data_IF_168426306649
#
_entry.id   IF_168426306649
#
_cell.length_a   1.000
_cell.length_b   1.000
_cell.length_c   1.000
_cell.angle_alpha   90.00
_cell.angle_beta   90.00
_cell.angle_gamma   90.00
#
_symmetry.space_group_name_H-M   'P 1'
#
loop_
_entity.id
_entity.type
_entity.pdbx_description
1 polymer ?
#
# COMPACT_ATOMS: atom_id res chain seq x y z
N UNK A 1 7.21 48.17 6.33
CA UNK A 1 7.09 47.46 7.59
C UNK A 1 5.79 47.19 7.43
N UNK A 2 5.53 45.82 6.85
CA UNK A 2 3.79 45.38 6.46
C UNK A 2 4.01 44.67 5.06
N UNK A 3 4.62 43.61 5.12
CA UNK A 3 4.53 42.62 4.40
C UNK A 3 3.11 41.75 4.62
N UNK A 4 1.65 42.13 3.67
CA UNK A 4 0.78 41.49 3.74
C UNK A 4 0.62 39.84 3.25
N UNK A 5 0.76 39.40 4.26
CA UNK A 5 0.89 38.02 3.80
C UNK A 5 -0.08 37.34 4.09
N UNK A 6 -0.80 37.31 2.70
CA UNK A 6 -2.19 36.84 2.87
C UNK A 6 -1.83 35.42 3.00
N UNK A 7 -2.48 34.78 3.96
CA UNK A 7 -2.93 33.57 4.00
C UNK A 7 -3.45 33.09 3.25
N UNK A 8 -3.43 32.34 2.20
CA UNK A 8 -4.38 31.33 1.18
C UNK A 8 -5.04 30.06 2.40
N UNK A 9 -6.20 30.43 2.67
CA UNK A 9 -6.56 29.24 3.29
C UNK A 9 -6.69 27.93 2.43
N UNK A 10 -5.63 27.49 2.39
CA UNK A 10 -5.98 25.94 1.19
C UNK A 10 -6.87 24.47 2.12
N UNK A 11 -8.18 25.06 1.99
CA UNK A 11 -9.05 24.20 2.21
C UNK A 11 -9.56 23.23 0.55
N UNK A 12 -8.35 22.61 0.69
CA UNK A 12 -8.72 21.40 -0.67
C UNK A 12 -9.77 20.49 -0.41
N UNK A 13 -10.87 20.36 -0.97
CA UNK A 13 -11.55 20.03 -1.65
C UNK A 13 -11.73 18.21 -1.71
N UNK A 14 -11.56 17.60 -0.59
CA UNK A 14 -11.06 16.00 -1.33
C UNK A 14 -11.87 15.29 -1.48
N UNK A 15 -12.56 14.48 -2.96
CA UNK A 15 -13.57 14.01 -3.19
C UNK A 15 -13.29 12.28 -2.89
N UNK A 16 -14.16 11.45 -3.02
CA UNK A 16 -14.36 10.37 -2.47
C UNK A 16 -13.37 9.16 -3.65
N UNK A 17 -13.44 10.12 -4.95
CA UNK A 17 -12.95 9.44 -5.67
C UNK A 17 -11.08 9.92 -6.29
N UNK A 18 -10.85 10.80 -5.44
CA UNK A 18 -9.59 11.07 -4.70
C UNK A 18 -8.69 10.09 -3.76
N UNK A 19 -9.83 9.78 -2.94
CA UNK A 19 -9.34 8.90 -1.39
C UNK A 19 -9.48 7.70 -2.10
N UNK A 20 -10.17 7.10 -3.15
CA UNK A 20 -10.33 5.95 -3.85
C UNK A 20 -9.07 5.54 -4.58
N UNK A 21 -8.56 6.67 -5.63
CA UNK A 21 -7.62 6.86 -5.98
C UNK A 21 -6.09 6.17 -5.53
N UNK A 22 -6.30 7.48 -4.10
CA UNK A 22 -4.89 6.56 -3.16
C UNK A 22 -4.54 5.75 -2.72
N UNK A 23 -6.23 4.55 -2.76
CA UNK A 23 -6.41 3.31 -2.00
C UNK A 23 -6.05 2.68 -2.72
N UNK A 24 -6.62 2.65 -3.99
CA UNK A 24 -6.11 1.88 -5.20
C UNK A 24 -4.65 1.68 -5.66
N UNK A 25 -4.31 2.54 -5.30
CA UNK A 25 -3.06 3.71 -5.68
C UNK A 25 -1.54 3.09 -5.22
N UNK A 26 -1.74 3.59 -3.62
CA UNK A 26 -1.29 2.82 -2.48
C UNK A 26 -1.39 1.15 -2.13
N UNK A 27 -1.84 1.07 -2.08
CA UNK A 27 -3.03 0.05 -1.10
C UNK A 27 -3.12 0.27 0.13
N UNK A 28 -4.25 -0.80 1.19
CA UNK A 28 -4.47 -0.23 2.41
C UNK A 28 -3.63 -1.39 3.06
N UNK A 29 -2.96 -0.96 4.11
CA UNK A 29 -2.66 -2.12 5.32
C UNK A 29 -3.51 -1.98 6.60
N UNK A 30 -3.85 -2.97 6.92
CA UNK A 30 -5.15 -2.79 7.91
C UNK A 30 -4.38 -3.92 8.78
N UNK A 31 -4.70 -3.25 10.37
CA UNK A 31 -4.54 -4.09 11.50
C UNK A 31 -6.00 -4.54 11.90
N UNK A 32 -6.14 -5.81 12.13
CA UNK A 32 -7.22 -6.03 13.41
C UNK A 32 -6.96 -7.59 14.45
N UNK A 33 -7.62 -7.42 14.95
CA UNK A 33 -8.00 -8.69 16.16
C UNK A 33 -8.84 -9.65 15.59
N UNK A 34 -9.37 -10.46 16.13
CA UNK A 34 -9.80 -11.64 15.78
C UNK A 34 -9.72 -12.80 17.10
N UNK A 35 -11.57 -12.57 17.81
CA UNK A 35 -11.40 -13.31 19.04
C UNK A 35 -12.70 -14.86 18.47
N UNK A 36 -12.25 -15.98 18.04
CA UNK A 36 -12.94 -16.99 17.99
C UNK A 36 -13.18 -17.53 19.48
N UNK A 37 -14.79 -17.17 19.76
CA UNK A 37 -15.42 -17.95 21.00
C UNK A 37 -16.73 -18.87 20.78
N UNK A 38 -16.59 -19.61 21.87
CA UNK A 38 -17.70 -20.71 22.00
C UNK A 38 -18.27 -20.69 23.13
N UNK A 39 -19.72 -20.85 23.39
CA UNK A 39 -20.15 -20.88 24.67
C UNK A 39 -19.91 -19.57 25.59
N UNK A 40 -19.83 -18.44 24.83
CA UNK A 40 -18.69 -17.49 26.10
C UNK A 40 -17.48 -17.45 26.19
N UNK A 41 -16.92 -18.71 26.06
CA UNK A 41 -15.50 -19.04 26.12
C UNK A 41 -14.47 -18.74 24.74
N UNK A 42 -13.74 -17.57 25.30
CA UNK A 42 -12.59 -17.14 24.19
C UNK A 42 -11.46 -18.45 23.59
N UNK A 43 -11.80 -18.86 22.75
CA UNK A 43 -10.45 -19.91 22.73
C UNK A 43 -9.01 -19.58 21.96
N UNK A 44 -9.60 -18.54 20.81
CA UNK A 44 -8.25 -18.26 20.42
C UNK A 44 -8.29 -16.48 19.62
N UNK A 45 -7.18 -16.09 19.78
CA UNK A 45 -6.73 -14.72 19.69
C UNK A 45 -6.01 -14.52 18.68
N UNK A 46 -6.32 -14.02 17.50
CA UNK A 46 -5.41 -13.65 16.28
C UNK A 46 -4.94 -12.08 15.83
N UNK A 47 -3.70 -11.78 16.04
CA UNK A 47 -3.41 -10.78 15.16
C UNK A 47 -3.73 -10.47 14.18
N UNK A 48 -4.22 -9.70 12.81
CA UNK A 48 -4.76 -10.09 12.22
C UNK A 48 -3.84 -8.52 11.09
N UNK A 49 -2.99 -8.70 10.00
CA UNK A 49 -2.40 -7.87 9.04
C UNK A 49 -2.45 -8.07 8.32
N UNK A 50 -3.37 -7.59 6.93
CA UNK A 50 -4.31 -7.40 6.11
C UNK A 50 -3.57 -6.48 4.95
N UNK A 51 -2.92 -6.37 3.95
CA UNK A 51 -2.45 -5.45 2.35
C UNK A 51 -3.63 -5.68 1.42
N UNK A 52 -4.54 -4.86 1.51
CA UNK A 52 -5.37 -4.79 0.09
C UNK A 52 -4.45 -3.70 -0.74
N UNK A 53 -4.06 -4.17 -2.28
CA UNK A 53 -3.88 -3.62 -3.13
C UNK A 53 -4.76 -4.28 -4.43
N UNK A 54 -4.59 -3.15 -5.18
CA UNK A 54 -4.64 -3.37 -7.15
C UNK A 54 -4.32 -4.65 -7.44
N UNK A 55 -4.99 -5.14 -7.96
CA UNK A 55 -4.45 -6.71 -8.25
C UNK A 55 -3.41 -6.43 -9.15
N UNK A 56 -3.36 -5.71 -10.20
CA UNK A 56 -3.17 -4.76 -11.55
C UNK A 56 -1.33 -4.52 -11.61
N UNK A 57 -1.08 -3.90 -9.95
CA UNK A 57 0.64 -3.80 -9.59
C UNK A 57 0.69 -4.50 -8.56
N UNK A 58 0.38 -5.79 -8.32
CA UNK A 58 0.88 -7.05 -7.51
C UNK A 58 1.72 -8.22 -8.82
N UNK A 59 1.13 -7.90 -10.05
CA UNK A 59 2.21 -8.45 -11.03
C UNK A 59 2.81 -8.37 -11.74
N UNK A 60 3.54 -6.77 -11.87
CA UNK A 60 4.66 -6.04 -12.32
C UNK A 60 6.09 -6.69 -11.69
N UNK A 61 6.03 -7.09 -10.29
CA UNK A 61 7.32 -6.87 -9.61
C UNK A 61 7.78 -8.15 -9.83
N UNK A 62 7.17 -9.20 -10.50
CA UNK A 62 7.87 -10.36 -9.75
C UNK A 62 8.88 -10.76 -11.59
N UNK A 63 9.12 -10.47 -12.54
CA UNK A 63 9.46 -10.63 -13.62
C UNK A 63 10.54 -9.65 -14.35
N UNK A 64 11.48 -9.49 -14.19
CA UNK A 64 12.87 -8.89 -14.57
C UNK A 64 13.86 -8.99 -13.80
N UNK A 65 14.30 -10.33 -13.52
CA UNK A 65 15.69 -10.50 -13.00
C UNK A 65 16.51 -11.82 -13.26
N UNK A 66 16.03 -12.56 -14.51
CA UNK A 66 17.05 -13.79 -14.89
C UNK A 66 17.05 -13.13 -16.30
N UNK A 67 17.84 -12.31 -16.71
CA UNK A 67 18.22 -12.11 -18.10
C UNK A 67 19.37 -11.62 -18.17
N UNK A 68 20.26 -12.12 -17.59
CA UNK A 68 21.65 -11.17 -17.16
C UNK A 68 23.15 -11.78 -16.41
N UNK A 69 23.15 -12.98 -17.64
CA UNK A 69 24.59 -13.61 -17.27
C UNK A 69 25.30 -15.05 -17.86
N UNK A 70 25.53 -14.96 -19.21
CA UNK A 70 26.44 -15.48 -19.81
C UNK A 70 27.00 -15.45 -21.29
N UNK A 71 27.51 -14.01 -21.60
CA UNK A 71 28.62 -14.04 -22.92
C UNK A 71 29.62 -13.15 -22.91
N UNK A 72 30.50 -13.36 -21.62
CA UNK A 72 31.67 -12.76 -21.65
C UNK A 72 32.53 -14.07 -20.49
N UNK A 73 32.83 -15.06 -21.93
CA UNK A 73 34.11 -16.00 -21.64
C UNK A 73 34.82 -16.07 -22.95
N UNK A 74 36.07 -15.47 -23.34
CA UNK A 74 36.72 -15.85 -24.50
C UNK A 74 37.42 -14.74 -25.63
N UNK A 75 38.04 -14.36 -25.45
CA UNK A 75 39.02 -13.73 -25.89
C UNK A 75 40.06 -14.75 -26.37
N UNK A 76 40.51 -14.69 -27.79
CA UNK A 76 41.50 -14.61 -28.67
C UNK A 76 42.11 -14.92 -29.77
#
# INVERSE_FOLDING_TARGET
MGEEVTVEDRHQEVTLLDILDVILDKGIALRGELVISIADIDLVYLDLRVLVVAVEKMMTLSTNTIEGSAEEYGSA
#
